data_IF_776734763615
#
_entry.id   IF_776734763615
#
_cell.length_a   1.000
_cell.length_b   1.000
_cell.length_c   1.000
_cell.angle_alpha   90.00
_cell.angle_beta   90.00
_cell.angle_gamma   90.00
#
_symmetry.space_group_name_H-M   'P 1'
#
loop_
_entity.id
_entity.type
_entity.pdbx_description
1 polymer ?
#
# COMPACT_ATOMS: atom_id res chain seq x y z
N UNK A 1 -24.96 -14.85 14.49
CA UNK A 1 -24.01 -14.63 15.37
C UNK A 1 -22.70 -15.28 14.64
N UNK A 2 -21.48 -13.68 14.51
CA UNK A 2 -20.23 -13.88 14.30
C UNK A 2 -19.55 -14.70 15.75
N UNK A 3 -18.65 -15.68 15.47
CA UNK A 3 -18.01 -16.29 16.81
C UNK A 3 -16.82 -16.03 16.20
N UNK A 4 -16.51 -15.04 16.74
CA UNK A 4 -15.36 -13.99 17.16
C UNK A 4 -13.95 -14.94 17.56
N UNK A 5 -14.62 -16.27 18.41
CA UNK A 5 -13.20 -17.30 18.75
C UNK A 5 -12.84 -18.12 17.86
N UNK A 6 -13.44 -18.05 16.67
CA UNK A 6 -13.00 -19.13 15.56
C UNK A 6 -12.14 -17.92 14.88
N UNK A 7 -10.91 -18.89 14.09
CA UNK A 7 -9.96 -18.37 12.97
C UNK A 7 -10.82 -17.77 12.27
N UNK A 8 -11.67 -18.10 11.35
CA UNK A 8 -12.49 -17.64 10.25
C UNK A 8 -12.94 -16.44 11.05
N UNK A 9 -13.50 -16.53 12.00
CA UNK A 9 -14.40 -14.88 13.18
C UNK A 9 -13.40 -14.24 12.64
N UNK A 10 -12.10 -14.28 13.19
CA UNK A 10 -11.13 -13.36 13.54
C UNK A 10 -10.57 -12.48 12.18
N UNK A 11 -10.40 -13.33 10.97
CA UNK A 11 -10.44 -12.70 9.87
C UNK A 11 -11.38 -12.16 9.46
N UNK A 12 -12.47 -12.08 9.76
CA UNK A 12 -13.88 -11.86 9.07
C UNK A 12 -13.99 -10.43 9.97
N UNK A 13 -13.54 -10.49 11.18
CA UNK A 13 -13.20 -9.31 12.06
C UNK A 13 -12.16 -8.05 12.19
N UNK A 14 -10.92 -8.62 11.55
CA UNK A 14 -9.93 -8.14 11.10
C UNK A 14 -10.43 -7.31 9.81
N UNK A 15 -11.16 -8.02 8.39
CA UNK A 15 -11.30 -7.24 7.44
C UNK A 15 -12.66 -5.96 7.74
N UNK A 16 -13.30 -6.28 8.84
CA UNK A 16 -14.34 -5.32 8.95
C UNK A 16 -14.10 -4.25 10.04
N UNK A 17 -12.75 -4.24 10.78
CA UNK A 17 -12.51 -3.35 11.24
C UNK A 17 -11.43 -2.45 10.62
N UNK A 18 -10.98 -3.39 9.52
CA UNK A 18 -9.56 -2.10 9.14
C UNK A 18 -10.34 -1.85 7.98
N UNK A 19 -11.46 -2.54 7.14
CA UNK A 19 -12.23 -1.59 6.22
C UNK A 19 -13.26 -0.31 6.64
N UNK A 20 -13.70 -0.42 7.82
CA UNK A 20 -14.54 0.41 8.37
C UNK A 20 -13.25 1.57 8.72
N UNK A 21 -12.44 1.22 9.35
CA UNK A 21 -11.51 2.40 10.10
C UNK A 21 -11.10 3.22 8.73
N UNK A 22 -10.10 2.74 7.56
CA UNK A 22 -10.07 3.20 6.68
C UNK A 22 -11.12 3.71 6.04
N UNK A 23 -12.26 3.43 6.07
CA UNK A 23 -13.62 4.20 4.85
C UNK A 23 -14.11 5.68 5.88
N UNK A 24 -13.63 4.79 6.90
CA UNK A 24 -14.02 6.71 8.22
C UNK A 24 -12.85 7.61 8.11
N UNK A 25 -11.86 7.23 7.76
CA UNK A 25 -10.86 8.11 7.48
C UNK A 25 -10.38 9.08 6.40
N UNK A 26 -10.51 7.75 4.93
CA UNK A 26 -11.42 8.45 3.78
C UNK A 26 -12.38 9.44 3.40
N UNK A 27 -13.65 8.87 4.37
CA UNK A 27 -14.46 9.77 4.38
C UNK A 27 -14.06 10.97 5.01
N UNK A 28 -13.38 10.96 6.01
CA UNK A 28 -12.59 12.45 6.61
C UNK A 28 -11.74 13.04 5.86
N UNK A 29 -11.21 12.40 5.02
CA UNK A 29 -10.11 13.25 4.05
C UNK A 29 -11.14 13.87 2.70
N UNK A 30 -12.08 13.54 2.28
CA UNK A 30 -13.09 13.50 1.22
C UNK A 30 -13.85 15.12 2.00
N UNK A 31 -14.03 14.86 3.02
CA UNK A 31 -15.09 15.72 3.49
C UNK A 31 -14.48 17.02 4.21
N UNK A 32 -13.37 17.09 4.43
CA UNK A 32 -12.81 17.95 5.22
C UNK A 32 -10.93 18.44 4.92
N UNK A 33 -10.27 17.47 4.49
CA UNK A 33 -9.01 17.70 4.16
C UNK A 33 -9.14 18.00 2.42
N UNK A 34 -9.19 17.67 1.29
CA UNK A 34 -9.38 17.29 0.29
C UNK A 34 -9.32 18.85 -0.02
N UNK A 35 -10.40 19.22 0.33
CA UNK A 35 -11.15 21.00 0.20
C UNK A 35 -10.39 21.78 0.71
N UNK A 36 -9.54 21.99 1.78
CA UNK A 36 -8.98 22.50 2.47
C UNK A 36 -7.37 22.53 2.16
N UNK A 37 -6.78 21.50 1.55
CA UNK A 37 -5.19 21.42 1.63
C UNK A 37 -5.35 21.21 0.00
N UNK A 38 -5.81 19.94 -1.04
CA UNK A 38 -5.55 19.93 -2.22
C UNK A 38 -6.25 20.57 -3.09
N UNK A 39 -7.12 21.58 -3.33
CA UNK A 39 -7.33 22.42 -4.05
C UNK A 39 -6.69 23.76 -4.37
N UNK A 40 -5.67 23.72 -4.10
CA UNK A 40 -4.23 24.68 -4.17
C UNK A 40 -3.25 23.42 -4.83
N UNK A 41 -2.46 23.67 -6.01
CA UNK A 41 -1.14 22.97 -6.13
C UNK A 41 -0.16 23.90 -5.96
N UNK A 42 0.01 24.53 -4.92
CA UNK A 42 0.90 24.95 -4.38
C UNK A 42 1.01 24.11 -2.65
N UNK A 43 -0.05 23.87 -2.35
CA UNK A 43 -0.07 22.61 -1.31
C UNK A 43 -0.45 21.19 -1.41
N UNK A 44 -0.30 21.00 -2.52
CA UNK A 44 -0.96 19.25 -3.15
C UNK A 44 0.44 18.97 -2.59
N UNK A 45 0.52 18.00 -1.61
CA UNK A 45 1.31 16.86 -1.23
C UNK A 45 1.41 15.77 -1.82
N UNK A 46 0.31 15.48 -2.35
CA UNK A 46 0.14 13.49 -3.37
C UNK A 46 0.51 13.66 -4.19
N UNK A 47 1.06 12.71 -4.38
CA UNK A 47 2.17 12.37 -5.93
C UNK A 47 1.08 11.73 -7.01
N UNK A 48 -0.14 12.06 -7.12
CA UNK A 48 -1.11 11.51 -7.85
C UNK A 48 -1.03 11.97 -9.20
N UNK A 49 -0.60 13.18 -9.27
CA UNK A 49 -0.52 14.00 -10.99
C UNK A 49 0.47 13.12 -11.47
N UNK A 50 1.58 12.66 -10.69
CA UNK A 50 3.28 11.63 -11.38
C UNK A 50 2.36 10.01 -11.25
N UNK A 51 1.84 9.43 -10.63
CA UNK A 51 1.27 8.20 -10.92
C UNK A 51 0.22 8.56 -11.58
N UNK A 52 -0.68 9.28 -12.26
CA UNK A 52 -1.29 9.66 -13.77
C UNK A 52 -0.45 9.22 -14.38
N UNK A 53 0.26 10.08 -14.49
CA UNK A 53 1.51 11.08 -16.15
C UNK A 53 1.50 9.07 -16.28
N UNK A 54 2.19 8.51 -15.56
CA UNK A 54 3.04 7.35 -15.96
C UNK A 54 2.20 6.23 -16.23
N UNK A 55 0.90 6.13 -15.20
CA UNK A 55 0.19 4.89 -15.43
C UNK A 55 -0.23 4.97 -17.27
N UNK A 56 -0.92 6.55 -17.27
CA UNK A 56 -1.70 6.84 -18.77
C UNK A 56 -0.70 6.64 -20.05
N UNK A 57 0.50 6.99 -19.48
CA UNK A 57 1.67 6.35 -20.80
C UNK A 57 1.68 4.86 -21.17
N UNK A 58 1.67 3.86 -19.70
CA UNK A 58 1.29 2.92 -19.75
C UNK A 58 0.42 1.74 -20.38
N UNK A 59 -1.08 2.66 -20.19
CA UNK A 59 -2.61 2.70 -21.02
C UNK A 59 -2.00 2.55 -22.25
N UNK A 60 -1.53 3.66 -23.21
CA UNK A 60 -1.42 4.36 -23.89
C UNK A 60 -0.40 4.09 -25.16
N UNK A 61 0.20 2.34 -24.46
CA UNK A 61 1.50 1.61 -25.06
C UNK A 61 2.76 2.20 -25.39
N UNK A 62 3.04 3.42 -24.66
CA UNK A 62 4.06 4.18 -24.45
C UNK A 62 5.15 3.35 -23.26
N UNK A 63 6.27 3.64 -23.78
CA UNK A 63 7.42 3.39 -22.64
C UNK A 63 7.84 4.52 -21.89
N UNK A 64 7.67 4.03 -20.40
CA UNK A 64 8.35 4.30 -18.99
C UNK A 64 9.60 4.55 -19.08
N UNK A 65 10.25 5.72 -18.38
CA UNK A 65 11.81 6.43 -18.80
C UNK A 65 11.93 7.23 -20.06
N UNK A 66 11.27 6.74 -21.22
CA UNK A 66 11.26 7.38 -22.16
C UNK A 66 10.46 8.56 -22.93
N UNK A 67 9.39 8.55 -22.57
CA UNK A 67 7.80 8.72 -22.90
C UNK A 67 7.57 10.22 -21.54
N UNK A 68 7.82 9.62 -20.39
CA UNK A 68 7.32 9.78 -19.55
C UNK A 68 8.59 9.96 -18.53
N UNK A 69 8.58 11.14 -16.93
CA UNK A 69 9.72 11.58 -16.64
C UNK A 69 9.79 10.27 -15.25
N UNK A 70 10.58 9.22 -15.18
CA UNK A 70 10.10 8.01 -13.77
C UNK A 70 11.53 8.06 -13.31
N UNK A 71 11.94 8.00 -11.94
CA UNK A 71 12.67 7.70 -11.07
C UNK A 71 12.31 6.33 -10.37
N UNK A 72 11.08 5.88 -9.92
CA UNK A 72 11.30 4.84 -9.60
C UNK A 72 11.23 3.84 -10.19
N UNK A 73 11.78 2.37 -9.70
CA UNK A 73 11.66 1.42 -10.68
C UNK A 73 10.52 0.80 -11.17
N UNK A 74 10.31 0.35 -12.11
CA UNK A 74 9.03 -0.28 -13.38
C UNK A 74 7.60 -0.57 -12.36
N UNK A 75 7.90 -1.43 -11.62
CA UNK A 75 7.12 -2.61 -11.11
C UNK A 75 6.16 -1.51 -10.49
N UNK A 76 6.34 -0.72 -9.62
CA UNK A 76 5.31 -0.20 -9.07
C UNK A 76 4.61 1.06 -10.12
N UNK A 77 5.32 1.58 -10.88
CA UNK A 77 4.44 2.00 -12.08
C UNK A 77 3.34 1.22 -12.66
N UNK A 78 3.49 -0.25 -12.85
CA UNK A 78 2.62 -1.18 -13.60
C UNK A 78 1.08 -1.68 -12.18
N UNK A 79 1.42 -1.52 -11.14
CA UNK A 79 0.85 -1.71 -9.83
C UNK A 79 -0.09 -0.04 -9.90
N UNK A 80 0.42 0.63 -10.17
CA UNK A 80 -0.76 2.01 -9.98
C UNK A 80 -1.60 2.19 -11.35
N UNK A 81 -1.47 1.16 -12.34
CA UNK A 81 -2.39 1.48 -13.47
C UNK A 81 -3.85 1.28 -12.86
N UNK A 82 -4.52 0.41 -12.50
CA UNK A 82 -5.47 0.15 -11.79
C UNK A 82 -6.46 1.21 -10.63
N UNK A 83 -6.18 2.16 -10.10
CA UNK A 83 -6.72 3.52 -9.79
C UNK A 83 -6.75 4.67 -10.88
N UNK A 84 -5.94 4.59 -11.73
CA UNK A 84 -6.07 5.50 -13.19
C UNK A 84 -6.23 4.96 -14.29
N UNK A 85 -6.99 3.61 -14.15
CA UNK A 85 -7.72 3.07 -15.05
C UNK A 85 -9.47 3.23 -14.66
N UNK A 86 -9.58 3.01 -12.92
CA UNK A 86 -10.77 3.24 -12.58
C UNK A 86 -11.36 4.69 -12.11
N UNK A 87 -10.62 5.76 -12.87
CA UNK A 87 -11.02 7.12 -13.28
C UNK A 87 -10.11 8.56 -12.58
N UNK A 88 -9.23 7.83 -12.24
CA UNK A 88 -7.49 9.08 -11.64
C UNK A 88 -8.35 9.80 -10.52
N UNK A 89 -9.22 9.25 -9.95
CA UNK A 89 -9.35 9.87 -8.63
C UNK A 89 -8.96 10.15 -7.31
N UNK A 90 -8.62 10.88 -6.64
CA UNK A 90 -8.18 10.66 -5.29
C UNK A 90 -8.95 9.20 -4.78
N UNK A 91 -9.89 9.65 -4.36
CA UNK A 91 -10.46 8.55 -3.84
C UNK A 91 -10.51 7.16 -4.73
N UNK A 92 -9.91 6.60 -6.03
CA UNK A 92 -9.99 5.44 -6.82
C UNK A 92 -8.47 5.08 -5.92
N UNK A 93 -7.32 6.31 -5.64
CA UNK A 93 -5.90 6.20 -5.30
C UNK A 93 -6.05 5.65 -3.76
N UNK A 94 -7.19 6.44 -3.09
CA UNK A 94 -7.65 5.76 -1.37
C UNK A 94 -7.98 4.52 -1.32
N UNK A 95 -8.62 4.18 -2.16
CA UNK A 95 -9.42 2.76 -2.29
C UNK A 95 -7.77 1.76 -2.54
N UNK A 96 -7.53 2.10 -3.37
CA UNK A 96 -6.45 1.10 -3.99
C UNK A 96 -5.54 0.77 -3.23
N UNK A 97 -4.78 2.32 -2.58
CA UNK A 97 -3.95 2.03 -1.57
C UNK A 97 -4.18 1.33 -0.03
N UNK A 98 -5.53 1.72 0.19
CA UNK A 98 -5.88 0.97 1.64
C UNK A 98 -6.15 -0.35 1.48
N UNK A 99 -6.49 -1.45 -0.22
CA UNK A 99 -6.46 -2.57 -0.12
C UNK A 99 -5.41 -3.15 0.33
N UNK A 100 -4.52 -2.54 0.25
CA UNK A 100 -2.98 -2.70 0.42
C UNK A 100 -2.93 -2.69 1.77
N UNK A 101 -2.97 -2.32 2.95
CA UNK A 101 -3.04 -2.07 4.51
C UNK A 101 -3.59 -3.25 4.60
N UNK A 102 -5.38 -3.42 4.54
CA UNK A 102 -6.21 -4.45 4.62
C UNK A 102 -5.57 -5.71 4.00
N UNK A 103 -4.70 -6.06 3.08
CA UNK A 103 -4.28 -7.12 2.99
C UNK A 103 -2.77 -7.43 3.94
N UNK A 104 -2.19 -6.55 3.95
CA UNK A 104 -0.92 -6.95 4.98
C UNK A 104 -1.94 -7.29 6.80
N UNK A 105 -2.69 -6.37 6.70
CA UNK A 105 -3.23 -6.84 8.04
C UNK A 105 -3.86 -8.47 8.03
N UNK A 106 -4.09 -9.07 7.44
CA UNK A 106 -4.74 -9.98 7.22
C UNK A 106 -3.24 -11.06 6.97
N UNK A 107 -2.58 -10.81 6.33
CA UNK A 107 -1.15 -11.59 5.95
C UNK A 107 -0.74 -11.79 7.06
N UNK A 108 -0.56 -10.69 8.09
CA UNK A 108 0.20 -11.07 9.69
C UNK A 108 -0.28 -11.59 10.12
N UNK A 109 -2.14 -11.32 10.55
CA UNK A 109 -2.67 -12.72 10.68
C UNK A 109 -2.49 -13.98 10.52
N UNK A 110 -2.94 -14.12 9.24
CA UNK A 110 -2.86 -15.52 8.57
C UNK A 110 -1.49 -16.28 8.81
N UNK A 111 0.06 -15.47 8.60
CA UNK A 111 1.16 -16.24 8.80
C UNK A 111 0.94 -16.56 10.45
N UNK A 112 0.95 -15.48 11.08
CA UNK A 112 1.43 -15.86 12.59
C UNK A 112 0.25 -16.54 13.33
N UNK A 113 -0.55 -16.58 12.75
CA UNK A 113 -1.67 -17.88 13.73
C UNK A 113 -1.18 -18.82 14.04
N UNK A 114 -0.89 -19.47 12.96
CA UNK A 114 -0.07 -20.83 12.95
C UNK A 114 0.74 -21.19 14.19
N UNK A 115 1.31 -19.71 14.54
CA UNK A 115 2.71 -19.92 15.78
C UNK A 115 1.63 -19.35 17.29
N UNK A 116 1.16 -18.70 17.00
CA UNK A 116 0.27 -17.95 18.20
C UNK A 116 -0.80 -17.37 17.85
N UNK A 117 -2.35 -17.79 17.62
CA UNK A 117 -3.18 -17.45 17.21
C UNK A 117 -3.80 -15.66 18.19
N UNK A 118 -3.54 -16.01 19.21
CA UNK A 118 -3.82 -14.64 19.97
C UNK A 118 -3.13 -13.46 19.98
N UNK A 119 -1.29 -13.67 19.88
CA UNK A 119 -0.63 -12.90 19.03
C UNK A 119 -0.45 -12.65 18.03
N UNK A 120 -0.66 -13.28 17.04
CA UNK A 120 -1.30 -12.68 15.98
C UNK A 120 -2.20 -11.68 15.90
N UNK A 121 -3.37 -12.34 16.25
CA UNK A 121 -4.63 -11.15 16.28
C UNK A 121 -4.16 -9.73 16.67
N UNK A 122 -3.78 -9.83 17.68
CA UNK A 122 -2.99 -8.43 18.55
C UNK A 122 -1.85 -7.67 17.62
N UNK A 123 -0.87 -8.52 16.77
CA UNK A 123 -0.15 -7.90 16.20
C UNK A 123 -0.60 -7.51 14.74
N UNK A 124 -2.18 -7.84 14.39
CA UNK A 124 -2.66 -7.65 12.78
C UNK A 124 -3.17 -6.47 13.40
N UNK A 125 -3.48 -6.36 14.81
CA UNK A 125 -4.93 -4.90 15.09
C UNK A 125 -3.24 -3.64 15.49
N UNK A 126 -2.34 -4.06 16.03
CA UNK A 126 -1.36 -2.96 16.45
C UNK A 126 -0.61 -2.57 15.40
N UNK A 127 -0.34 -3.30 14.10
CA UNK A 127 0.04 -2.76 12.25
C UNK A 127 -1.00 -2.01 12.25
N UNK A 128 -2.27 -2.23 12.28
CA UNK A 128 -3.16 -1.69 11.68
C UNK A 128 -3.55 -0.12 12.65
N UNK A 129 -3.28 -0.11 13.27
CA UNK A 129 -3.18 1.50 14.26
C UNK A 129 -1.93 2.10 14.60
N UNK A 130 -0.77 1.76 13.91
CA UNK A 130 -0.14 2.23 13.51
C UNK A 130 -0.49 4.06 12.18
N UNK A 131 0.20 4.68 13.25
CA UNK A 131 -0.62 6.25 12.58
C UNK A 131 0.00 6.16 10.95
N UNK A 132 0.92 5.98 10.43
CA UNK A 132 1.35 5.91 9.09
C UNK A 132 0.67 4.97 7.90
N UNK A 133 0.64 3.77 8.77
CA UNK A 133 -0.05 2.78 8.87
C UNK A 133 -1.60 2.93 7.64
N UNK A 134 -2.17 3.99 8.38
CA UNK A 134 -3.76 4.81 8.12
C UNK A 134 -3.53 5.80 7.48
N UNK A 135 -2.62 6.61 7.57
CA UNK A 135 -2.13 8.35 7.30
C UNK A 135 -1.89 7.99 5.70
N UNK A 136 -0.71 6.91 5.66
CA UNK A 136 0.00 6.88 3.88
C UNK A 136 -1.71 6.82 3.06
N UNK A 137 -2.23 5.26 3.04
CA UNK A 137 -3.00 4.85 2.29
C UNK A 137 -3.93 6.23 1.69
N UNK A 138 -4.53 7.05 3.09
CA UNK A 138 -6.11 7.82 3.15
C UNK A 138 -5.46 9.77 3.33
N UNK A 139 -4.96 10.24 4.19
CA UNK A 139 -4.24 11.42 3.75
C UNK A 139 -3.43 12.10 2.30
N UNK A 140 -2.28 10.89 2.42
CA UNK A 140 -0.94 11.03 1.73
C UNK A 140 -1.19 10.80 0.50
N UNK A 141 -2.21 9.69 0.14
CA UNK A 141 -2.45 8.89 -0.91
C UNK A 141 -1.41 8.36 -1.72
N UNK A 142 -0.28 7.64 -1.41
CA UNK A 142 0.64 7.48 -1.57
C UNK A 142 0.80 6.18 -1.35
N UNK A 143 1.91 5.35 -2.44
CA UNK A 143 1.98 4.46 -2.48
C UNK A 143 2.56 3.33 -1.54
N UNK A 144 3.49 3.85 -0.81
CA UNK A 144 4.21 3.27 0.04
C UNK A 144 3.08 1.76 1.08
N UNK A 145 2.05 2.17 0.82
CA UNK A 145 1.31 1.19 1.34
C UNK A 145 1.64 0.24 0.77
N UNK A 146 1.55 -0.23 -0.96
CA UNK A 146 1.83 -1.38 -1.53
C UNK A 146 3.30 -1.62 -1.32
N UNK A 147 4.14 -1.39 -1.09
CA UNK A 147 5.53 -1.06 -0.79
C UNK A 147 5.60 -1.90 0.49
N UNK A 148 4.93 -1.61 2.03
CA UNK A 148 4.62 -1.98 2.92
C UNK A 148 4.41 -3.60 2.84
N UNK A 149 2.91 -3.65 1.96
CA UNK A 149 2.85 -5.29 1.92
C UNK A 149 3.50 -6.31 1.43
N UNK A 150 4.74 -5.90 -0.14
CA UNK A 150 5.59 -6.36 -0.33
C UNK A 150 6.51 -6.42 0.03
N UNK A 151 7.26 -5.42 1.45
CA UNK A 151 8.02 -5.90 2.43
C UNK A 151 8.20 -6.94 3.31
N UNK A 152 7.05 -6.68 3.86
CA UNK A 152 6.35 -7.64 5.26
C UNK A 152 5.89 -9.15 4.43
N UNK A 153 5.55 -9.18 3.61
CA UNK A 153 4.68 -10.56 2.83
C UNK A 153 6.26 -11.32 2.77
N UNK A 154 7.07 -11.30 2.35
CA UNK A 154 8.51 -11.82 2.78
C UNK A 154 8.95 -12.48 4.03
N UNK A 155 9.18 -11.30 4.64
CA UNK A 155 9.64 -11.74 6.36
C UNK A 155 8.58 -12.68 6.84
N UNK A 156 7.06 -12.30 6.37
CA UNK A 156 6.28 -13.17 7.07
C UNK A 156 6.67 -15.01 6.31
N UNK A 157 6.64 -14.84 5.33
CA UNK A 157 6.76 -16.86 4.57
C UNK A 157 8.38 -17.19 5.24
N UNK A 158 9.25 -15.94 5.94
CA UNK A 158 10.48 -16.37 5.99
C UNK A 158 10.56 -17.31 7.80
N UNK A 159 9.17 -16.74 8.39
CA UNK A 159 9.17 -16.54 9.62
C UNK A 159 8.38 -17.79 9.36
N UNK A 160 7.35 -18.06 9.19
CA UNK A 160 5.97 -18.77 9.21
C UNK A 160 6.97 -20.33 8.39
N UNK A 161 7.52 -20.35 7.10
CA UNK A 161 7.84 -21.85 6.16
C UNK A 161 9.54 -21.67 5.77
N UNK A 162 9.84 -20.90 6.80
CA UNK A 162 11.74 -20.97 7.03
C UNK A 162 12.17 -21.02 5.24
N UNK A 163 11.17 -21.06 3.92
CA UNK A 163 11.53 -21.19 2.43
C UNK A 163 12.68 -19.90 1.97
N UNK A 164 13.86 -20.14 1.76
CA UNK A 164 14.45 -19.18 2.01
C UNK A 164 14.19 -18.61 0.20
N UNK A 165 13.94 -19.89 -0.80
CA UNK A 165 13.56 -19.47 -1.62
C UNK A 165 12.75 -18.30 -2.04
N UNK A 166 11.49 -18.60 -2.00
CA UNK A 166 10.62 -18.08 -1.98
C UNK A 166 10.32 -16.75 -1.06
N UNK A 167 11.43 -16.39 0.22
CA UNK A 167 11.84 -15.64 0.43
C UNK A 167 12.54 -14.74 -0.79
N UNK A 168 13.59 -14.84 -0.76
CA UNK A 168 14.89 -14.80 -1.79
C UNK A 168 13.88 -13.61 -2.55
N UNK A 169 13.16 -14.70 -3.73
CA UNK A 169 12.49 -14.11 -4.63
C UNK A 169 11.37 -13.27 -4.26
N UNK A 170 10.16 -13.00 -3.59
CA UNK A 170 9.57 -11.81 -3.20
C UNK A 170 10.21 -10.77 -2.47
N UNK A 171 11.61 -10.53 -1.95
CA UNK A 171 12.25 -9.92 -1.43
C UNK A 171 12.95 -9.09 -2.81
N UNK A 172 13.24 -9.72 -4.02
CA UNK A 172 13.72 -9.23 -4.62
C UNK A 172 12.67 -8.38 -5.99
N UNK A 173 11.45 -9.03 -5.59
CA UNK A 173 10.23 -8.43 -6.54
C UNK A 173 10.23 -7.35 -5.58
N UNK A 174 10.07 -7.22 -3.89
CA UNK A 174 9.66 -5.96 -3.47
C UNK A 174 10.96 -4.61 -3.83
N UNK A 175 12.08 -5.39 -3.70
CA UNK A 175 13.41 -4.19 -4.42
C UNK A 175 12.92 -3.70 -5.63
N UNK A 176 12.41 -4.39 -6.65
CA UNK A 176 11.73 -3.92 -8.39
C UNK A 176 10.81 -3.43 -7.58
N UNK A 177 9.80 -3.46 -6.76
CA UNK A 177 8.71 -1.96 -6.63
C UNK A 177 9.15 -0.90 -6.40
N UNK A 178 9.95 -0.51 -5.04
CA UNK A 178 10.48 0.43 -5.00
C UNK A 178 11.76 0.41 -4.39
N UNK A 179 12.80 0.45 -4.51
CA UNK A 179 13.97 1.02 -4.30
C UNK A 179 14.20 2.44 -4.12
N UNK A 180 14.76 2.92 -3.27
CA UNK A 180 14.97 4.40 -3.30
C UNK A 180 16.54 4.53 -3.92
N UNK A 181 17.03 5.05 -5.09
CA UNK A 181 18.13 5.59 -5.82
C UNK A 181 19.26 5.85 -4.92
N UNK A 182 19.66 5.27 -4.48
CA UNK A 182 21.27 6.35 -3.99
C UNK A 182 21.31 7.37 -4.97
N UNK A 183 21.07 7.98 -6.20
CA UNK A 183 21.40 8.86 -6.95
C UNK A 183 21.11 10.10 -6.38
N UNK A 184 20.17 10.24 -5.69
CA UNK A 184 19.78 11.83 -5.16
C UNK A 184 21.05 12.54 -4.21
N UNK A 185 22.37 11.89 -4.14
CA UNK A 185 23.17 13.22 -3.25
C UNK A 185 24.62 12.92 -4.10
N UNK A 186 24.31 12.66 -5.25
CA UNK A 186 25.87 12.99 -6.48
C UNK A 186 25.95 14.09 -7.29
N UNK A 187 26.38 15.28 -6.63
CA UNK A 187 26.41 15.98 -7.74
C UNK A 187 26.88 15.61 -9.02
N UNK A 188 25.97 16.00 -10.02
CA UNK A 188 26.63 15.96 -11.44
C UNK A 188 27.71 16.76 -11.83
N UNK A 189 28.93 15.31 -12.11
CA UNK A 189 30.39 16.04 -12.67
C UNK A 189 29.62 15.83 -14.21
#
# INVERSE_FOLDING_TARGET
>A
MLNISSHKGKMISLIIISSLVLSILISADRAYFDNAVNTDPSTDHTDNRLYIERAETIIHGKLLYRDVDTQTPPLINYLLVPPVYFGASPLAFEIYFSIFTVLTVLAVFHFLSRIDEKKAFLSAIAFLFIPTTLVVPTFARQDEAIVVFFFVLPLLLAVENKNRYVYTFLSSVGVWIKMHPYSSYLPCF
#
